data_IF_414745743100
#
_entry.id   IF_414745743100
#
_cell.length_a   1.000
_cell.length_b   1.000
_cell.length_c   1.000
_cell.angle_alpha   90.00
_cell.angle_beta   90.00
_cell.angle_gamma   90.00
#
_symmetry.space_group_name_H-M   'P 1'
#
loop_
_entity.id
_entity.type
_entity.pdbx_description
1 polymer ?
#
# COMPACT_ATOMS: atom_id res chain seq x y z
N UNK A 1 4.60 -23.16 -16.49
CA UNK A 1 4.56 -22.74 -18.23
C UNK A 1 3.26 -22.68 -18.73
N UNK A 2 2.37 -23.85 -18.40
CA UNK A 2 1.05 -23.47 -19.11
C UNK A 2 0.28 -22.39 -18.17
N UNK A 3 0.20 -21.88 -17.80
CA UNK A 3 -0.58 -20.90 -16.95
C UNK A 3 -0.72 -19.63 -17.93
N UNK A 4 0.59 -19.68 -18.37
CA UNK A 4 0.55 -18.05 -19.38
C UNK A 4 0.09 -18.01 -20.88
N UNK A 5 0.05 -19.72 -20.81
CA UNK A 5 -0.64 -20.09 -22.29
C UNK A 5 -2.00 -20.27 -22.22
N UNK A 6 -2.77 -20.43 -20.80
CA UNK A 6 -3.81 -20.28 -20.71
C UNK A 6 -4.43 -18.88 -20.78
N UNK A 7 -3.84 -18.04 -19.79
CA UNK A 7 -4.19 -16.89 -19.90
C UNK A 7 -3.97 -15.91 -21.47
N UNK A 8 -2.74 -16.05 -22.17
CA UNK A 8 -2.86 -15.37 -23.27
C UNK A 8 -4.02 -16.02 -24.31
N UNK A 9 -4.47 -17.01 -24.34
CA UNK A 9 -5.81 -17.70 -24.95
C UNK A 9 -7.32 -17.19 -24.41
N UNK A 10 -7.13 -16.85 -23.33
CA UNK A 10 -8.53 -16.32 -22.61
C UNK A 10 -8.72 -14.72 -22.98
N UNK A 11 -7.56 -13.79 -23.38
CA UNK A 11 -7.99 -12.59 -23.69
C UNK A 11 -7.34 -12.32 -25.11
N UNK A 12 -7.30 -13.75 -26.05
CA UNK A 12 -7.74 -13.78 -27.55
C UNK A 12 -8.75 -13.97 -27.73
N UNK A 13 -9.57 -14.57 -26.87
CA UNK A 13 -10.93 -15.03 -26.39
C UNK A 13 -11.89 -13.53 -26.67
N UNK A 14 -11.57 -12.75 -25.52
CA UNK A 14 -12.41 -11.63 -25.07
C UNK A 14 -11.72 -10.49 -26.42
N UNK A 15 -10.72 -10.30 -27.08
CA UNK A 15 -10.77 -9.95 -28.01
C UNK A 15 -10.96 -10.46 -29.23
N UNK A 16 -11.31 -11.25 -29.51
CA UNK A 16 -11.99 -11.73 -30.97
C UNK A 16 -13.97 -11.65 -30.20
N UNK A 17 -14.41 -12.29 -29.41
CA UNK A 17 -15.95 -11.80 -28.81
C UNK A 17 -15.67 -10.16 -29.14
N UNK A 18 -15.44 -9.20 -28.31
CA UNK A 18 -15.19 -7.69 -28.68
C UNK A 18 -15.40 -7.01 -30.01
N UNK A 19 -14.22 -7.65 -31.01
CA UNK A 19 -14.24 -7.27 -32.27
C UNK A 19 -15.58 -8.18 -32.89
N UNK A 20 -15.91 -8.93 -32.41
CA UNK A 20 -17.79 -9.92 -33.50
C UNK A 20 -18.60 -8.73 -32.76
N UNK A 21 -18.60 -8.41 -31.91
CA UNK A 21 -19.70 -7.50 -30.96
C UNK A 21 -19.19 -6.42 -31.67
N UNK A 22 -18.44 -5.84 -32.02
CA UNK A 22 -18.20 -3.93 -32.34
C UNK A 22 -18.80 -4.30 -33.78
N UNK A 23 -18.12 -5.83 -34.56
CA UNK A 23 -18.53 -5.54 -36.23
C UNK A 23 -20.54 -5.93 -36.09
N UNK A 24 -20.71 -6.45 -35.26
CA UNK A 24 -22.04 -6.58 -34.95
C UNK A 24 -23.20 -5.42 -35.31
N UNK A 25 -22.64 -4.89 -33.97
CA UNK A 25 -22.84 -3.26 -33.82
C UNK A 25 -22.89 -2.47 -35.20
N UNK A 26 -21.61 -2.21 -35.76
CA UNK A 26 -21.14 -1.16 -36.88
C UNK A 26 -22.43 -1.76 -37.94
N UNK A 27 -22.47 -3.29 -38.30
CA UNK A 27 -23.35 -3.60 -39.61
C UNK A 27 -24.65 -3.75 -39.65
N UNK A 28 -25.21 -3.55 -37.86
CA UNK A 28 -26.91 -3.12 -37.84
C UNK A 28 -27.03 -1.96 -37.85
N UNK A 29 -25.76 -0.62 -37.66
CA UNK A 29 -25.89 0.42 -37.65
C UNK A 29 -25.81 0.77 -39.04
N UNK A 30 -24.83 0.49 -40.21
CA UNK A 30 -25.07 0.29 -41.54
C UNK A 30 -26.45 -0.29 -42.16
N UNK A 31 -26.93 -0.94 -41.87
CA UNK A 31 -27.71 -1.41 -41.97
C UNK A 31 -29.40 -0.86 -41.90
N UNK A 32 -29.21 0.03 -40.73
CA UNK A 32 -30.53 0.25 -39.72
C UNK A 32 -30.52 1.47 -40.55
N UNK A 33 -29.34 2.64 -40.22
CA UNK A 33 -28.96 4.19 -40.31
C UNK A 33 -28.30 4.34 -41.88
N UNK A 34 -27.54 3.66 -42.03
CA UNK A 34 -26.12 4.55 -42.80
C UNK A 34 -27.10 4.34 -44.29
N UNK A 35 -27.35 2.94 -44.50
CA UNK A 35 -28.68 2.70 -46.31
C UNK A 35 -29.60 3.72 -46.41
N UNK A 36 -30.36 3.46 -45.42
CA UNK A 36 -31.42 4.70 -45.43
C UNK A 36 -31.57 6.05 -45.81
N UNK A 37 -30.41 6.28 -45.25
CA UNK A 37 -30.15 7.55 -45.21
C UNK A 37 -29.16 8.24 -46.49
N UNK A 38 -28.24 7.90 -46.67
CA UNK A 38 -27.66 7.62 -48.27
C UNK A 38 -29.20 7.44 -49.45
N UNK A 39 -29.67 6.30 -49.39
CA UNK A 39 -30.93 6.31 -50.36
C UNK A 39 -31.97 7.29 -50.29
N UNK A 40 -32.21 7.97 -48.90
CA UNK A 40 -32.84 9.21 -49.12
C UNK A 40 -32.39 10.66 -49.48
N UNK A 41 -31.08 10.68 -49.02
CA UNK A 41 -30.48 11.82 -49.59
C UNK A 41 -30.12 12.43 -51.05
N UNK A 42 -29.60 11.18 -51.53
CA UNK A 42 -29.47 10.94 -53.36
C UNK A 42 -31.36 11.60 -53.70
N UNK A 43 -32.20 10.93 -52.97
CA UNK A 43 -33.96 11.15 -53.98
C UNK A 43 -33.89 12.84 -53.46
N UNK A 44 -33.63 13.26 -52.76
CA UNK A 44 -33.63 14.74 -52.38
C UNK A 44 -33.02 15.70 -52.96
N UNK A 45 -31.75 15.25 -53.60
CA UNK A 45 -30.92 16.05 -54.24
C UNK A 45 -31.46 15.99 -56.28
N UNK A 46 -32.04 14.74 -56.45
CA UNK A 46 -32.84 14.88 -58.14
C UNK A 46 -34.07 15.94 -57.89
N UNK A 47 -34.35 15.88 -56.91
CA UNK A 47 -35.99 16.54 -56.73
C UNK A 47 -35.99 18.33 -56.84
N UNK A 48 -34.80 18.83 -55.70
CA UNK A 48 -34.34 20.19 -55.44
C UNK A 48 -33.18 20.49 -54.86
N UNK A 49 -32.49 20.49 -56.47
CA UNK A 49 -30.92 20.58 -56.15
C UNK A 49 -30.48 22.15 -55.61
N UNK A 50 -30.64 22.84 -55.59
CA UNK A 50 -31.00 24.09 -55.00
C UNK A 50 -30.72 24.36 -53.93
N UNK A 51 -31.96 23.65 -53.16
CA UNK A 51 -32.21 23.44 -51.07
C UNK A 51 -31.15 22.81 -50.58
N UNK A 52 -31.05 21.23 -51.77
CA UNK A 52 -30.23 20.30 -50.95
C UNK A 52 -28.57 20.38 -50.78
N UNK A 53 -28.21 21.10 -51.45
CA UNK A 53 -26.74 21.86 -52.02
C UNK A 53 -26.63 23.00 -50.84
N UNK A 54 -27.18 23.75 -50.70
CA UNK A 54 -27.42 25.01 -49.75
C UNK A 54 -27.22 23.70 -47.92
N UNK A 55 -28.07 23.64 -48.11
CA UNK A 55 -28.38 22.37 -46.61
C UNK A 55 -26.90 21.74 -46.39
N UNK A 56 -26.36 20.77 -47.37
CA UNK A 56 -25.34 20.43 -47.39
C UNK A 56 -23.88 21.48 -46.49
N UNK A 57 -23.91 22.13 -47.61
CA UNK A 57 -22.80 23.20 -47.07
C UNK A 57 -23.19 23.78 -45.93
N UNK A 58 -24.08 24.04 -45.69
CA UNK A 58 -24.58 25.05 -44.25
C UNK A 58 -24.63 24.09 -43.31
N UNK A 59 -25.01 22.97 -43.37
CA UNK A 59 -24.46 21.45 -42.40
C UNK A 59 -23.00 20.96 -42.35
N UNK A 60 -22.50 21.19 -43.42
CA UNK A 60 -20.52 21.15 -43.07
C UNK A 60 -20.02 22.08 -42.29
N UNK A 61 -20.64 23.68 -42.61
CA UNK A 61 -20.05 24.71 -41.65
C UNK A 61 -20.35 24.80 -40.31
N UNK A 62 -21.57 24.19 -40.28
CA UNK A 62 -22.54 24.51 -39.04
C UNK A 62 -21.96 22.84 -38.16
N UNK A 63 -21.13 21.91 -38.57
CA UNK A 63 -20.52 20.60 -37.88
C UNK A 63 -19.12 21.47 -37.49
N UNK A 64 -19.10 21.83 -38.31
CA UNK A 64 -17.53 22.53 -37.61
C UNK A 64 -17.22 23.08 -35.84
N UNK A 65 -18.34 24.00 -35.80
CA UNK A 65 -18.44 24.78 -34.68
C UNK A 65 -19.07 23.93 -33.32
N UNK A 66 -20.10 22.94 -33.64
CA UNK A 66 -20.36 22.00 -32.74
C UNK A 66 -19.58 20.94 -32.24
N UNK A 67 -18.66 20.52 -33.18
CA UNK A 67 -17.46 19.27 -32.83
C UNK A 67 -16.37 20.05 -32.10
N UNK A 68 -16.14 21.42 -32.19
CA UNK A 68 -15.29 22.42 -31.37
C UNK A 68 -15.69 22.38 -30.00
N UNK A 69 -17.20 23.11 -30.03
CA UNK A 69 -17.80 22.87 -28.83
C UNK A 69 -17.75 21.54 -27.97
N UNK A 70 -17.90 20.08 -28.68
CA UNK A 70 -18.07 19.13 -27.85
C UNK A 70 -16.77 18.82 -27.24
N UNK A 71 -15.98 19.00 -28.14
CA UNK A 71 -14.04 19.05 -27.83
C UNK A 71 -13.91 19.70 -26.86
N UNK A 72 -14.37 20.97 -27.06
CA UNK A 72 -14.01 21.83 -25.60
C UNK A 72 -14.50 21.67 -24.61
N UNK A 73 -15.53 21.10 -24.57
CA UNK A 73 -16.33 21.29 -23.51
C UNK A 73 -16.10 19.71 -22.66
N UNK A 74 -15.40 18.69 -23.64
CA UNK A 74 -15.05 17.83 -22.74
C UNK A 74 -13.25 17.73 -22.39
N UNK A 75 -13.14 18.42 -23.18
CA UNK A 75 -11.33 18.87 -22.79
C UNK A 75 -11.38 19.79 -21.32
N UNK A 76 -12.52 20.51 -20.98
CA UNK A 76 -12.68 21.28 -19.92
C UNK A 76 -13.00 20.49 -18.53
N UNK A 77 -13.88 19.12 -18.99
CA UNK A 77 -14.51 18.69 -18.31
C UNK A 77 -13.15 17.61 -17.50
N UNK A 78 -12.19 17.46 -18.19
CA UNK A 78 -11.07 16.35 -18.52
C UNK A 78 -10.18 16.86 -17.61
N UNK A 79 -10.09 18.37 -17.89
CA UNK A 79 -8.90 19.27 -17.42
C UNK A 79 -9.46 19.70 -16.23
N UNK A 80 -10.71 20.04 -15.49
CA UNK A 80 -10.93 20.69 -14.68
C UNK A 80 -10.56 19.16 -13.25
N UNK A 81 -10.73 18.15 -13.45
CA UNK A 81 -11.35 16.72 -12.92
C UNK A 81 -9.79 15.98 -12.88
N UNK A 82 -8.92 16.04 -13.44
CA UNK A 82 -7.38 15.90 -13.21
C UNK A 82 -6.92 17.28 -12.39
N UNK A 83 -7.10 18.79 -12.88
CA UNK A 83 -6.48 19.48 -11.93
C UNK A 83 -7.46 18.88 -10.69
N UNK A 84 -8.27 18.66 -10.07
CA UNK A 84 -9.28 18.55 -9.03
C UNK A 84 -8.35 17.34 -8.00
N UNK A 85 -8.17 16.06 -8.97
CA UNK A 85 -7.50 15.06 -8.39
C UNK A 85 -5.68 15.44 -7.73
N UNK A 86 -5.22 16.58 -8.58
CA UNK A 86 -4.23 16.64 -8.43
C UNK A 86 -3.90 17.57 -6.94
N UNK A 87 -4.90 18.55 -7.49
CA UNK A 87 -5.14 19.36 -6.06
C UNK A 87 -5.18 18.26 -4.73
N UNK A 88 -6.24 17.39 -4.69
CA UNK A 88 -7.06 16.64 -3.90
C UNK A 88 -5.70 15.47 -3.54
N UNK A 89 -4.69 15.63 -4.24
CA UNK A 89 -3.28 14.19 -3.80
C UNK A 89 -2.08 15.51 -3.29
N UNK A 90 -2.22 16.71 -3.97
CA UNK A 90 -1.13 17.65 -2.91
C UNK A 90 -1.64 18.15 -1.56
N UNK A 91 -2.79 18.21 -1.65
CA UNK A 91 -3.27 18.23 -0.23
C UNK A 91 -3.81 17.09 0.82
N UNK A 92 -3.52 15.91 0.13
CA UNK A 92 -3.72 14.67 1.23
C UNK A 92 -2.80 14.90 1.81
N UNK A 93 -1.35 14.51 0.46
CA UNK A 93 -0.27 14.06 1.04
C UNK A 93 0.56 15.37 2.36
N UNK A 94 0.33 16.26 1.96
CA UNK A 94 0.42 17.66 2.51
C UNK A 94 -0.41 16.95 4.34
N UNK A 95 -1.02 17.06 4.80
CA UNK A 95 -1.96 16.53 5.35
C UNK A 95 -1.18 15.10 5.92
N UNK A 96 -1.37 14.15 5.22
CA UNK A 96 -0.25 12.86 5.77
C UNK A 96 0.92 13.15 6.16
N UNK A 97 1.76 14.11 5.67
CA UNK A 97 3.50 14.70 6.20
C UNK A 97 3.54 15.50 6.97
N UNK A 98 1.96 16.54 6.99
CA UNK A 98 2.15 16.68 8.84
C UNK A 98 1.62 16.44 9.62
N UNK A 99 0.61 15.19 9.93
CA UNK A 99 0.48 14.32 10.58
C UNK A 99 1.85 13.41 11.25
N UNK A 100 2.35 12.75 10.31
CA UNK A 100 3.69 12.36 10.54
C UNK A 100 4.96 13.42 11.38
N UNK A 101 4.73 14.32 10.68
CA UNK A 101 5.92 15.56 11.23
C UNK A 101 5.38 15.69 12.79
N UNK A 102 4.29 15.59 13.19
CA UNK A 102 3.87 15.69 14.73
C UNK A 102 4.11 14.61 15.23
N UNK A 103 3.12 13.41 14.52
CA UNK A 103 4.32 12.18 15.21
C UNK A 103 5.55 11.66 15.68
N UNK A 104 6.54 11.90 15.01
CA UNK A 104 7.84 11.87 15.17
C UNK A 104 8.24 12.87 16.09
N UNK A 105 7.92 14.41 16.07
CA UNK A 105 8.34 15.16 17.16
C UNK A 105 7.62 14.47 18.75
N UNK A 106 6.07 13.89 18.77
CA UNK A 106 6.01 13.34 19.72
C UNK A 106 7.07 12.22 20.13
N UNK A 107 7.36 11.44 19.30
CA UNK A 107 8.33 10.52 19.53
C UNK A 107 9.48 10.71 20.20
N UNK A 108 10.20 11.57 19.81
CA UNK A 108 11.56 11.82 20.23
C UNK A 108 10.97 12.75 21.37
N UNK A 109 10.19 13.75 21.90
CA UNK A 109 9.44 13.92 23.15
C UNK A 109 9.43 13.57 23.85
N UNK A 110 8.62 12.35 23.58
CA UNK A 110 8.16 11.26 25.06
C UNK A 110 10.15 10.30 24.72
N UNK A 111 10.39 10.24 23.96
CA UNK A 111 11.92 9.61 24.24
C UNK A 111 12.96 10.49 24.97
N UNK A 112 13.06 11.63 25.21
CA UNK A 112 13.71 12.53 26.07
C UNK A 112 12.59 12.72 27.31
N UNK A 113 11.64 12.78 27.30
CA UNK A 113 10.86 12.77 28.67
C UNK A 113 11.75 11.47 29.31
N UNK A 114 11.49 10.37 28.41
CA UNK A 114 11.30 8.79 29.14
C UNK A 114 13.25 8.74 29.45
N UNK A 115 13.91 9.09 28.75
CA UNK A 115 15.18 9.42 28.89
C UNK A 115 15.82 10.23 30.36
N UNK A 116 14.87 11.14 30.88
CA UNK A 116 15.37 12.39 31.73
C UNK A 116 14.71 11.57 32.97
N UNK A 117 13.60 11.31 33.27
CA UNK A 117 12.60 10.44 34.15
C UNK A 117 13.61 9.33 34.59
N UNK A 118 14.08 8.19 33.92
CA UNK A 118 14.82 7.37 34.01
C UNK A 118 16.06 7.83 34.84
N UNK A 119 16.99 8.95 34.37
CA UNK A 119 18.09 9.30 34.40
C UNK A 119 17.55 9.85 36.39
N UNK A 120 16.59 10.70 36.20
CA UNK A 120 15.96 11.24 37.94
C UNK A 120 15.85 10.23 38.56
N UNK A 121 14.80 9.33 38.11
CA UNK A 121 14.40 8.09 39.38
C UNK A 121 15.94 7.20 39.33
N UNK A 122 16.70 7.04 38.69
CA UNK A 122 18.14 6.09 39.16
C UNK A 122 18.89 7.23 39.55
N UNK A 123 18.53 8.48 39.89
CA UNK A 123 19.59 9.50 40.96
C UNK A 123 18.97 9.70 42.19
N UNK A 124 17.42 9.46 42.27
CA UNK A 124 16.67 9.46 43.77
C UNK A 124 16.94 8.57 44.45
N UNK A 125 16.99 6.97 43.41
CA UNK A 125 17.58 5.83 44.32
C UNK A 125 18.86 5.79 44.83
N UNK A 126 19.81 5.97 43.87
CA UNK A 126 21.07 6.62 44.44
C UNK A 126 21.44 7.02 45.50
N UNK A 127 20.61 8.10 45.62
CA UNK A 127 20.49 9.57 46.87
C UNK A 127 19.50 8.88 47.98
N UNK A 128 18.52 8.34 47.70
CA UNK A 128 18.16 7.64 49.26
C UNK A 128 19.21 6.60 49.77
N UNK A 129 19.52 5.87 48.82
CA UNK A 129 20.61 4.59 49.13
C UNK A 129 21.63 4.58 49.87
N UNK A 130 22.35 6.45 49.66
CA UNK A 130 23.70 7.11 49.51
C UNK A 130 23.17 7.15 51.13
N UNK A 131 21.97 7.83 51.29
CA UNK A 131 21.77 8.89 52.82
C UNK A 131 21.17 8.05 53.47
N UNK A 132 20.67 6.91 53.40
CA UNK A 132 20.13 5.66 54.22
C UNK A 132 22.06 5.14 55.11
N UNK A 133 22.60 4.40 53.80
CA UNK A 133 24.34 4.32 53.89
C UNK A 133 25.12 5.17 54.63
N UNK A 134 24.79 6.21 54.51
CA UNK A 134 25.63 7.44 55.84
C UNK A 134 25.23 7.15 56.85
N UNK A 135 23.60 7.32 57.01
CA UNK A 135 23.30 7.33 58.42
C UNK A 135 23.11 5.73 59.19
N UNK A 136 23.95 4.42 59.06
CA UNK A 136 23.77 3.41 59.47
C UNK A 136 25.52 3.68 59.60
N UNK A 137 26.07 3.53 58.87
CA UNK A 137 27.71 3.46 59.15
C UNK A 137 28.76 4.31 58.64
N UNK A 138 28.12 6.37 58.87
CA UNK A 138 29.17 7.17 58.86
C UNK A 138 29.96 7.32 58.18
N UNK A 139 31.50 7.92 58.30
CA UNK A 139 32.15 8.09 57.32
C UNK A 139 32.60 6.94 56.20
N UNK A 140 32.98 5.72 57.05
CA UNK A 140 33.51 4.55 56.22
C UNK A 140 32.57 4.23 55.54
N UNK A 141 30.73 4.38 55.63
CA UNK A 141 29.98 3.87 54.35
C UNK A 141 30.26 4.53 53.26
N UNK A 142 30.50 5.77 52.95
CA UNK A 142 31.00 6.62 51.64
C UNK A 142 32.28 5.47 50.65
N UNK A 143 33.24 5.47 51.78
CA UNK A 143 34.57 4.57 51.15
C UNK A 143 33.62 3.02 50.32
N UNK A 144 32.69 2.56 51.09
CA UNK A 144 32.70 1.62 50.66
C UNK A 144 31.33 1.29 49.70
N UNK A 145 30.55 2.17 49.41
CA UNK A 145 29.75 2.37 48.56
C UNK A 145 30.25 2.97 47.50
N UNK A 146 31.51 3.50 47.08
CA UNK A 146 32.27 3.86 46.17
C UNK A 146 32.92 3.05 45.60
N UNK A 147 33.24 1.69 46.02
CA UNK A 147 33.91 0.69 45.45
C UNK A 147 33.18 -0.38 45.15
N UNK A 148 32.29 -0.81 45.73
CA UNK A 148 30.70 -1.01 45.25
C UNK A 148 30.36 -0.82 44.19
N UNK A 149 29.84 0.82 44.15
CA UNK A 149 29.10 1.06 42.08
C UNK A 149 30.31 1.01 41.59
N UNK A 150 31.32 1.20 41.51
CA UNK A 150 32.43 1.22 41.04
C UNK A 150 33.05 -0.54 40.10
N UNK A 151 33.04 -1.64 41.07
CA UNK A 151 32.78 -2.67 40.59
C UNK A 151 31.80 -3.33 40.01
N UNK A 152 30.77 -2.65 40.13
CA UNK A 152 29.51 -3.19 39.31
C UNK A 152 29.45 -2.48 37.60
N UNK A 153 29.85 -1.20 37.83
CA UNK A 153 30.52 -0.96 36.14
C UNK A 153 31.34 -1.45 35.03
N UNK A 154 32.41 -1.94 36.06
CA UNK A 154 33.07 -2.28 35.45
C UNK A 154 33.21 -3.56 34.70
N UNK A 155 32.05 -4.74 35.73
CA UNK A 155 32.25 -5.88 35.25
C UNK A 155 31.09 -5.99 34.12
N UNK A 156 30.10 -5.62 33.52
CA UNK A 156 29.06 -5.52 33.20
C UNK A 156 30.34 -4.90 31.51
N UNK A 157 30.69 -4.78 31.29
CA UNK A 157 31.45 -3.93 30.27
C UNK A 157 32.38 -5.86 30.17
N UNK A 158 32.71 -7.10 30.66
CA UNK A 158 33.56 -7.65 30.33
C UNK A 158 32.85 -9.18 30.19
N UNK A 159 30.98 -8.93 30.40
CA UNK A 159 30.57 -10.10 30.03
C UNK A 159 29.96 -10.14 28.36
N UNK A 160 29.96 -9.23 27.48
CA UNK A 160 29.44 -9.37 26.28
C UNK A 160 30.88 -9.64 25.33
N UNK A 161 32.37 -9.72 25.73
CA UNK A 161 33.21 -10.24 24.96
C UNK A 161 33.77 -11.31 24.81
N UNK A 162 33.09 -11.83 26.26
CA UNK A 162 33.41 -13.39 26.05
C UNK A 162 32.81 -14.53 25.92
N UNK A 163 30.99 -13.89 25.54
CA UNK A 163 30.42 -14.74 24.58
C UNK A 163 29.99 -14.99 23.39
N UNK A 164 30.92 -14.84 22.59
CA UNK A 164 31.08 -14.95 21.33
C UNK A 164 32.23 -16.50 21.07
N UNK A 165 32.39 -16.97 21.68
CA UNK A 165 32.62 -18.55 21.39
C UNK A 165 31.83 -19.18 20.87
N UNK A 166 31.44 -19.50 19.45
CA UNK A 166 30.43 -20.24 19.09
C UNK A 166 30.76 -21.41 18.93
N UNK A 167 30.35 -22.34 19.99
CA UNK A 167 29.89 -23.69 20.35
C UNK A 167 29.56 -24.60 18.79
N UNK A 168 31.28 -24.99 17.92
CA UNK A 168 31.07 -25.58 17.21
C UNK A 168 30.31 -27.07 17.62
N UNK A 169 28.60 -26.82 17.51
CA UNK A 169 27.98 -27.82 17.37
C UNK A 169 28.58 -28.85 16.55
N UNK A 170 29.77 -29.97 17.07
CA UNK A 170 30.09 -31.43 16.68
C UNK A 170 28.61 -32.03 15.98
N UNK A 171 28.15 -32.12 14.93
CA UNK A 171 26.61 -32.66 14.91
C UNK A 171 27.33 -34.45 14.63
N UNK A 172 26.92 -34.73 15.80
CA UNK A 172 26.98 -36.32 16.09
C UNK A 172 26.17 -36.88 15.25
N UNK A 173 26.06 -37.61 14.17
CA UNK A 173 24.89 -38.03 13.30
C UNK A 173 24.34 -39.09 14.20
N UNK A 174 22.94 -39.07 13.81
CA UNK A 174 21.69 -39.64 14.53
C UNK A 174 21.74 -41.56 13.80
N UNK A 175 21.66 -42.39 14.44
CA UNK A 175 21.26 -43.67 13.70
C UNK A 175 20.01 -43.85 13.20
N UNK A 176 19.78 -44.59 12.34
CA UNK A 176 18.50 -44.98 11.55
C UNK A 176 17.50 -46.00 12.58
N UNK A 177 16.26 -45.23 13.15
CA UNK A 177 15.59 -46.25 13.60
C UNK A 177 13.95 -46.51 12.48
N UNK A 178 14.56 -47.45 12.12
CA UNK A 178 13.43 -47.90 10.98
C UNK A 178 12.47 -48.84 12.19
N UNK A 179 11.34 -48.89 11.49
CA UNK A 179 9.79 -50.20 12.03
C UNK A 179 8.91 -49.57 13.66
N UNK A 180 8.15 -48.63 13.55
CA UNK A 180 7.12 -50.01 13.54
C UNK A 180 6.01 -49.00 13.82
N UNK A 181 4.69 -49.00 12.75
CA UNK A 181 3.14 -48.73 13.22
C UNK A 181 2.79 -49.47 13.87
N UNK A 182 1.65 -49.26 14.92
CA UNK A 182 0.61 -49.59 14.88
C UNK A 182 -0.28 -48.52 14.76
N UNK A 183 -1.72 -47.80 14.00
CA UNK A 183 -2.59 -47.91 13.91
C UNK A 183 -3.88 -48.18 15.17
N UNK A 184 -4.29 -46.96 15.99
CA UNK A 184 -5.02 -46.90 16.51
C UNK A 184 -5.92 -46.07 16.57
N UNK A 185 -6.83 -46.47 15.44
CA UNK A 185 -8.85 -45.55 15.12
C UNK A 185 -9.23 -46.19 17.07
N UNK A 186 -9.87 -45.35 17.55
CA UNK A 186 -10.87 -44.99 18.20
C UNK A 186 -11.54 -43.71 18.93
N UNK A 187 -12.39 -43.28 17.97
CA UNK A 187 -13.52 -42.66 18.66
C UNK A 187 -13.77 -42.34 20.24
N UNK A 188 -13.98 -41.25 20.69
CA UNK A 188 -15.10 -41.13 21.66
C UNK A 188 -16.26 -39.92 21.47
N UNK A 189 -17.31 -39.69 21.35
CA UNK A 189 -18.11 -39.18 21.22
C UNK A 189 -18.68 -39.05 22.70
N UNK A 190 -19.12 -37.57 22.43
CA UNK A 190 -19.58 -37.02 23.52
C UNK A 190 -20.09 -35.34 23.35
N UNK A 191 -21.60 -35.54 22.60
CA UNK A 191 -22.76 -35.88 23.55
C UNK A 191 -23.20 -34.24 24.83
N UNK A 192 -23.97 -33.02 24.70
CA UNK A 192 -24.71 -32.54 25.61
C UNK A 192 -24.19 -30.96 25.90
N UNK A 193 -24.19 -30.03 25.55
CA UNK A 193 -25.67 -29.38 26.10
C UNK A 193 -26.00 -27.99 25.29
#
# INVERSE_FOLDING_TARGET
MSEIRSAKEQLAAHFDKSATAVRTYADQFEASYARPALKTTSAFFDEYPISSTFIAIFSALAFFPVITFIALSLFTIVSLSFLGLCCAFVVSSAIVLFFLSILVLTLVTTFFASGFFTVLAISTYLGYRFVTLVRSSGRDGVSSWAIETKGRFIQSNRRDASDGSVVVVDAKEPPPQDSAFPSTDSDTKHEGF
#
